data_IF_477634769482
#
_entry.id   IF_477634769482
#
_cell.length_a   1.000
_cell.length_b   1.000
_cell.length_c   1.000
_cell.angle_alpha   90.00
_cell.angle_beta   90.00
_cell.angle_gamma   90.00
#
_symmetry.space_group_name_H-M   'P 1'
#
loop_
_entity.id
_entity.type
_entity.pdbx_description
1 polymer ?
#
# COMPACT_ATOMS: atom_id res chain seq x y z
N UNK A 1 -44.02 -3.62 2.84
CA UNK A 1 -43.40 -2.31 2.59
C UNK A 1 -43.52 -1.56 1.23
N UNK A 2 -44.48 -0.83 0.86
CA UNK A 2 -44.68 -0.53 -0.77
C UNK A 2 -43.55 0.41 -0.52
N UNK A 3 -42.26 0.17 -1.79
CA UNK A 3 -41.30 1.02 -1.97
C UNK A 3 -42.18 2.54 -2.98
N UNK A 4 -42.62 3.63 -2.88
CA UNK A 4 -43.04 4.47 -3.48
C UNK A 4 -41.31 4.44 -4.59
N UNK A 5 -42.31 4.78 -5.89
CA UNK A 5 -41.14 4.83 -7.22
C UNK A 5 -40.25 5.86 -6.93
N UNK A 6 -38.95 5.94 -6.76
CA UNK A 6 -38.15 6.58 -6.92
C UNK A 6 -38.07 7.91 -7.75
N UNK A 7 -37.92 8.63 -7.42
CA UNK A 7 -37.92 10.33 -8.45
C UNK A 7 -36.79 10.21 -8.86
N UNK A 8 -36.86 11.12 -10.13
CA UNK A 8 -35.89 10.98 -11.23
C UNK A 8 -34.72 11.43 -10.72
N UNK A 9 -34.61 12.17 -9.81
CA UNK A 9 -33.22 12.68 -9.30
C UNK A 9 -32.38 11.44 -8.40
N UNK A 10 -33.37 11.07 -7.33
CA UNK A 10 -32.71 9.80 -6.47
C UNK A 10 -32.21 8.44 -7.33
N UNK A 11 -33.34 8.52 -8.12
CA UNK A 11 -32.19 7.55 -9.44
C UNK A 11 -30.84 8.19 -9.53
N UNK A 12 -31.09 8.69 -10.18
CA UNK A 12 -29.40 9.40 -10.83
C UNK A 12 -28.59 9.86 -9.63
N UNK A 13 -29.41 10.05 -8.28
CA UNK A 13 -28.00 9.98 -7.13
C UNK A 13 -27.62 8.83 -6.41
N UNK A 14 -28.47 7.69 -6.81
CA UNK A 14 -28.12 6.43 -6.49
C UNK A 14 -26.82 5.81 -7.08
N UNK A 15 -26.97 5.99 -8.70
CA UNK A 15 -26.22 5.96 -9.98
C UNK A 15 -24.85 6.05 -9.84
N UNK A 16 -24.59 7.54 -9.25
CA UNK A 16 -23.65 8.87 -9.32
C UNK A 16 -22.78 7.91 -7.48
N UNK A 17 -23.47 7.44 -6.33
CA UNK A 17 -23.68 7.03 -5.16
C UNK A 17 -22.59 5.79 -5.66
N UNK A 18 -23.02 4.52 -6.61
CA UNK A 18 -22.48 3.13 -7.10
C UNK A 18 -21.13 3.39 -7.47
N UNK A 19 -21.25 4.50 -8.64
CA UNK A 19 -19.68 5.19 -9.12
C UNK A 19 -18.92 5.30 -8.73
N UNK A 20 -19.35 5.90 -7.12
CA UNK A 20 -18.50 6.72 -6.29
C UNK A 20 -17.73 5.56 -4.99
N UNK A 21 -18.98 4.21 -4.98
CA UNK A 21 -18.58 3.32 -4.10
C UNK A 21 -17.71 2.10 -5.04
N UNK A 22 -17.71 1.80 -6.12
CA UNK A 22 -16.73 1.26 -6.92
C UNK A 22 -15.39 1.52 -6.82
N UNK A 23 -15.33 3.12 -7.35
CA UNK A 23 -14.21 3.76 -7.67
C UNK A 23 -13.38 3.74 -6.35
N UNK A 24 -14.06 4.12 -5.03
CA UNK A 24 -13.18 4.26 -3.86
C UNK A 24 -12.52 2.80 -3.67
N UNK A 25 -13.41 1.57 -3.47
CA UNK A 25 -13.43 0.15 -3.58
C UNK A 25 -12.14 -0.27 -4.06
N UNK A 26 -12.11 0.04 -5.32
CA UNK A 26 -11.29 -0.02 -6.14
C UNK A 26 -9.76 0.72 -6.10
N UNK A 27 -10.29 2.19 -5.88
CA UNK A 27 -8.94 2.88 -5.84
C UNK A 27 -7.94 2.27 -4.50
N UNK A 28 -8.63 2.22 -3.27
CA UNK A 28 -8.02 2.06 -1.99
C UNK A 28 -7.83 0.56 -1.95
N UNK A 29 -8.41 -0.44 -2.48
CA UNK A 29 -8.13 -1.96 -2.61
C UNK A 29 -7.08 -2.24 -3.64
N UNK A 30 -6.56 -1.52 -4.39
CA UNK A 30 -5.55 -1.40 -5.39
C UNK A 30 -4.24 -0.53 -4.73
N UNK A 31 -4.29 0.47 -4.23
CA UNK A 31 -3.49 1.36 -3.94
C UNK A 31 -2.64 -0.02 -2.07
N UNK A 32 -3.47 -0.28 -1.62
CA UNK A 32 -3.29 -1.05 -0.94
C UNK A 32 -2.51 -2.15 -0.96
N UNK A 33 -3.13 -2.94 -1.56
CA UNK A 33 -2.58 -4.38 -2.12
C UNK A 33 -1.27 -4.10 -2.91
N UNK A 34 -1.00 -2.83 -3.70
CA UNK A 34 0.24 -2.24 -4.32
C UNK A 34 1.50 -1.96 -3.59
N UNK A 35 1.10 -1.56 -1.95
CA UNK A 35 1.58 -1.09 -1.55
C UNK A 35 2.26 -2.12 -0.16
N UNK A 36 1.67 -3.10 0.35
CA UNK A 36 1.88 -4.32 0.61
C UNK A 36 2.62 -5.35 -0.28
N UNK A 37 2.35 -5.44 -1.88
CA UNK A 37 3.05 -6.20 -2.51
C UNK A 37 4.40 -5.55 -2.84
N UNK A 38 4.98 -4.28 -2.52
CA UNK A 38 5.99 -3.56 -2.85
C UNK A 38 6.86 -4.31 -1.44
N UNK A 39 6.33 -4.07 0.19
CA UNK A 39 7.13 -4.32 1.01
C UNK A 39 7.59 -5.61 1.14
N UNK A 40 6.12 -6.78 0.32
CA UNK A 40 6.54 -8.06 0.62
C UNK A 40 7.77 -8.08 -0.64
N UNK A 41 8.08 -7.48 -1.46
CA UNK A 41 8.65 -8.24 -3.23
C UNK A 41 9.93 -7.36 -3.34
N UNK A 42 9.65 -6.25 -2.69
CA UNK A 42 10.67 -4.97 -3.32
C UNK A 42 9.86 -4.51 -4.84
N UNK A 43 9.27 -4.98 -5.50
CA UNK A 43 8.64 -4.83 -6.84
C UNK A 43 8.25 -3.54 -6.85
N UNK A 44 8.27 -2.76 -8.14
CA UNK A 44 7.08 -1.79 -8.09
C UNK A 44 6.70 -1.67 -9.52
N UNK A 45 5.02 -1.58 -9.74
CA UNK A 45 4.57 -1.49 -10.56
C UNK A 45 4.54 -0.23 -11.76
N UNK A 46 5.49 0.54 -10.81
CA UNK A 46 5.83 2.15 -11.36
C UNK A 46 6.83 1.97 -12.23
N UNK A 47 6.83 2.80 -13.12
CA UNK A 47 8.40 2.53 -13.61
C UNK A 47 9.81 3.83 -12.49
N UNK A 48 10.70 3.16 -12.94
CA UNK A 48 12.24 3.29 -12.39
C UNK A 48 12.23 4.83 -12.76
N UNK A 49 12.41 6.02 -12.49
CA UNK A 49 13.17 6.77 -13.06
C UNK A 49 13.93 7.27 -13.07
N UNK A 50 15.09 6.44 -11.96
CA UNK A 50 16.37 6.90 -12.20
C UNK A 50 17.15 5.92 -11.09
N UNK A 51 18.11 5.84 -11.47
CA UNK A 51 19.06 4.45 -10.69
C UNK A 51 20.41 5.31 -9.93
N UNK A 52 20.24 5.32 -8.72
CA UNK A 52 21.41 6.03 -7.75
C UNK A 52 22.30 5.07 -7.01
N UNK A 53 23.39 5.39 -6.70
CA UNK A 53 24.40 4.94 -5.94
C UNK A 53 24.54 5.73 -4.33
N UNK A 54 24.22 5.32 -3.58
CA UNK A 54 23.92 5.38 -2.07
C UNK A 54 25.40 5.25 -1.91
N UNK A 55 26.79 5.76 -1.60
CA UNK A 55 27.42 5.38 -0.97
C UNK A 55 28.43 6.10 0.01
N UNK A 56 27.32 7.45 0.80
CA UNK A 56 27.48 8.08 1.24
C UNK A 56 26.57 8.79 2.10
N UNK A 57 26.43 9.36 3.36
CA UNK A 57 25.73 10.03 4.30
C UNK A 57 24.89 11.41 3.67
N UNK A 58 26.15 12.04 2.63
CA UNK A 58 25.80 13.11 1.67
C UNK A 58 25.17 12.86 0.52
N UNK A 59 25.06 11.91 -0.57
CA UNK A 59 23.95 11.30 -1.25
C UNK A 59 23.29 11.09 -0.84
N UNK A 60 22.63 9.71 0.42
CA UNK A 60 21.28 9.82 0.82
C UNK A 60 20.74 11.20 1.21
N UNK A 61 21.45 12.44 1.91
CA UNK A 61 20.56 13.21 2.60
C UNK A 61 19.93 14.01 0.86
N UNK A 62 21.16 13.83 0.24
CA UNK A 62 20.92 14.62 -1.20
C UNK A 62 19.47 13.70 -1.59
N UNK A 63 19.55 12.85 -1.44
CA UNK A 63 18.39 11.92 -2.07
C UNK A 63 16.93 12.45 -1.63
N UNK A 64 17.17 12.35 -0.16
CA UNK A 64 16.03 13.01 0.71
C UNK A 64 15.50 14.31 0.18
N UNK A 65 16.87 15.15 0.36
CA UNK A 65 16.18 17.02 -0.42
C UNK A 65 15.41 16.20 -1.87
N UNK A 66 16.14 15.95 -2.80
CA UNK A 66 15.32 15.74 -3.80
C UNK A 66 13.88 15.03 -3.86
N UNK A 67 14.04 14.09 -3.07
CA UNK A 67 12.32 13.51 -2.92
C UNK A 67 11.32 14.70 -2.35
N UNK A 68 11.76 15.74 -1.50
CA UNK A 68 10.82 16.71 -0.52
C UNK A 68 10.01 15.62 0.41
N UNK A 69 9.90 14.52 0.64
CA UNK A 69 9.52 13.76 1.73
C UNK A 69 9.75 12.27 1.68
N UNK A 70 9.41 11.54 2.39
CA UNK A 70 9.98 10.12 3.27
C UNK A 70 10.22 9.13 1.78
N UNK A 71 11.52 9.05 1.61
CA UNK A 71 12.09 7.94 1.16
C UNK A 71 12.01 6.33 1.37
N UNK A 72 11.75 5.64 1.06
CA UNK A 72 11.73 4.35 1.97
C UNK A 72 11.80 3.16 0.90
N UNK A 73 12.79 2.24 1.84
CA UNK A 73 12.65 1.15 0.81
C UNK A 73 11.73 -0.14 1.34
N UNK A 74 11.61 -1.02 0.96
CA UNK A 74 10.93 -2.69 1.07
C UNK A 74 11.02 -2.73 2.44
N UNK A 75 10.05 -2.86 3.53
CA UNK A 75 10.44 -2.86 4.76
C UNK A 75 10.58 -4.70 5.33
N UNK A 76 9.80 -5.64 4.02
CA UNK A 76 9.91 -7.17 4.36
C UNK A 76 10.91 -7.89 3.18
N UNK A 77 11.97 -6.69 3.07
CA UNK A 77 12.81 -7.73 2.35
C UNK A 77 14.33 -7.06 2.73
N UNK A 78 15.32 -8.18 2.90
CA UNK A 78 16.80 -7.85 3.14
C UNK A 78 17.97 -7.79 2.16
N UNK A 79 18.82 -7.15 1.95
CA UNK A 79 19.83 -6.92 1.04
C UNK A 79 20.72 -7.86 2.08
N UNK A 80 21.63 -9.13 1.41
CA UNK A 80 22.81 -9.74 1.19
C UNK A 80 23.67 -8.36 1.50
N UNK A 81 23.79 -7.40 1.08
CA UNK A 81 25.09 -6.61 1.64
C UNK A 81 25.04 -5.13 1.30
N UNK A 82 25.78 -4.38 2.13
CA UNK A 82 25.76 -2.86 1.48
C UNK A 82 26.15 -2.93 0.06
N UNK A 83 25.22 -1.68 -0.62
CA UNK A 83 25.92 -1.78 -2.15
C UNK A 83 24.79 -2.34 -3.22
N UNK A 84 23.54 -3.77 -2.48
CA UNK A 84 23.09 -4.17 -3.00
C UNK A 84 21.88 -3.31 -3.84
N UNK A 85 21.45 -3.36 -5.51
CA UNK A 85 20.76 -3.05 -5.81
C UNK A 85 19.24 -2.98 -5.02
N UNK A 86 18.57 -2.23 -4.77
CA UNK A 86 16.98 -2.35 -4.19
C UNK A 86 16.18 -1.00 -4.69
N UNK A 87 14.52 -0.76 -4.86
CA UNK A 87 14.09 -0.47 -5.22
C UNK A 87 13.32 0.71 -3.80
N UNK A 88 13.62 1.86 -3.64
CA UNK A 88 13.10 3.09 -3.08
C UNK A 88 12.20 3.90 -3.53
N UNK A 89 11.12 4.30 -3.06
CA UNK A 89 10.05 5.07 -3.32
C UNK A 89 9.59 6.22 -2.37
N UNK A 90 9.83 7.76 -3.24
CA UNK A 90 9.83 9.06 -2.59
C UNK A 90 7.82 9.13 -2.70
N UNK A 91 7.53 9.37 -1.31
CA UNK A 91 6.13 9.41 -1.21
C UNK A 91 6.04 10.51 -0.53
N UNK A 92 4.41 11.00 -0.12
CA UNK A 92 4.56 12.84 0.71
C UNK A 92 3.45 11.57 1.91
N UNK A 93 2.99 10.53 1.13
CA UNK A 93 1.66 9.90 2.27
C UNK A 93 1.78 8.51 1.45
N UNK A 94 1.53 7.30 1.92
CA UNK A 94 0.84 6.02 1.59
C UNK A 94 -1.14 6.77 1.33
N UNK A 95 -1.51 6.43 -0.14
CA UNK A 95 -0.88 5.53 -0.59
C UNK A 95 -0.16 6.61 -2.23
N UNK A 96 -0.24 7.86 -2.35
CA UNK A 96 1.02 8.53 -3.26
C UNK A 96 2.22 8.51 -3.14
N UNK A 97 2.61 7.86 -4.18
CA UNK A 97 3.57 8.03 -4.42
C UNK A 97 4.09 8.83 -5.56
N UNK A 98 5.14 9.89 -5.27
CA UNK A 98 5.68 10.21 -6.87
C UNK A 98 6.37 9.48 -7.68
N UNK A 99 7.18 8.85 -7.52
CA UNK A 99 8.16 7.94 -8.08
C UNK A 99 9.02 6.72 -7.36
N UNK A 100 9.40 5.91 -8.53
CA UNK A 100 10.14 4.93 -7.49
C UNK A 100 11.96 5.05 -8.22
N UNK A 101 12.49 4.77 -7.33
CA UNK A 101 13.94 4.71 -7.51
C UNK A 101 14.64 3.79 -7.39
N UNK A 102 15.73 3.26 -8.37
CA UNK A 102 16.93 1.94 -7.99
C UNK A 102 17.59 2.61 -7.20
N UNK A 103 17.95 2.26 -6.02
CA UNK A 103 18.95 2.48 -5.29
C UNK A 103 19.89 1.78 -4.95
N UNK A 104 20.97 2.14 -3.76
CA UNK A 104 21.89 0.52 -3.43
C UNK A 104 21.71 0.61 -2.16
N UNK A 105 21.39 -0.48 -1.52
CA UNK A 105 21.47 -0.70 -0.18
C UNK A 105 21.68 -0.10 0.66
N UNK A 106 21.51 1.04 1.40
CA UNK A 106 22.89 1.52 2.94
C UNK A 106 21.85 1.93 4.16
N UNK A 107 22.44 1.72 4.71
CA UNK A 107 22.14 1.43 6.46
C UNK A 107 21.08 2.78 7.10
N UNK A 108 21.44 3.69 6.06
CA UNK A 108 20.87 5.41 6.56
C UNK A 108 19.33 5.63 5.71
N UNK A 109 19.12 4.38 4.81
CA UNK A 109 18.14 4.69 3.91
C UNK A 109 16.71 3.76 4.70
N UNK A 110 15.72 4.44 5.46
CA UNK A 110 14.20 3.56 6.32
C UNK A 110 13.89 2.88 5.17
N UNK A 111 13.79 1.56 5.91
CA UNK A 111 13.05 0.28 5.19
C UNK A 111 14.48 -0.80 4.69
N UNK A 112 15.67 -0.03 4.56
CA UNK A 112 16.61 -0.70 3.65
C UNK A 112 17.21 -1.73 4.72
N UNK A 113 16.62 -3.08 4.97
CA UNK A 113 17.21 -4.04 6.20
C UNK A 113 18.51 -4.91 5.38
N UNK A 114 20.00 -5.01 6.17
CA UNK A 114 21.09 -5.40 5.45
C UNK A 114 21.39 -6.49 6.27
N UNK A 115 22.22 -7.31 5.64
CA UNK A 115 23.00 -8.58 6.71
C UNK A 115 24.50 -8.07 6.81
N UNK A 116 24.73 -8.09 8.55
CA UNK A 116 25.90 -7.98 8.59
C UNK A 116 26.21 -9.07 9.35
N UNK A 117 27.39 -9.74 8.73
CA UNK A 117 27.96 -11.08 9.47
C UNK A 117 28.33 -10.91 10.96
N UNK A 118 28.91 -9.58 11.31
CA UNK A 118 29.30 -9.42 12.71
C UNK A 118 28.49 -8.63 13.60
N UNK A 119 26.85 -9.09 13.40
CA UNK A 119 25.42 -8.54 13.58
C UNK A 119 25.38 -9.85 15.18
N UNK A 120 25.02 -8.59 16.38
CA UNK A 120 24.97 -9.39 17.50
C UNK A 120 23.82 -9.73 17.39
N UNK A 121 23.76 -11.22 18.55
CA UNK A 121 22.64 -12.26 18.33
C UNK A 121 21.73 -11.37 18.63
N UNK A 122 21.37 -10.48 19.52
CA UNK A 122 20.08 -10.13 19.95
C UNK A 122 19.34 -9.09 18.76
N UNK A 123 20.39 -8.13 17.92
CA UNK A 123 19.79 -7.61 16.44
C UNK A 123 19.70 -7.99 15.57
N UNK A 124 20.08 -9.41 15.24
CA UNK A 124 20.06 -10.08 14.35
C UNK A 124 18.18 -11.11 14.10
N UNK A 125 18.12 -11.41 15.46
CA UNK A 125 16.89 -11.65 16.06
C UNK A 125 16.04 -10.95 15.94
N UNK A 126 15.91 -9.58 16.15
CA UNK A 126 15.11 -8.00 16.64
C UNK A 126 14.60 -8.12 14.83
N UNK A 127 15.63 -8.07 13.81
CA UNK A 127 15.78 -7.50 12.45
C UNK A 127 15.04 -9.10 12.16
N UNK A 128 15.17 -10.00 11.87
CA UNK A 128 14.24 -11.03 11.19
C UNK A 128 12.66 -11.59 12.34
N UNK A 129 12.52 -11.13 13.19
CA UNK A 129 11.42 -10.75 14.42
C UNK A 129 10.64 -9.77 13.52
N UNK A 130 11.24 -8.25 13.42
CA UNK A 130 10.51 -7.65 12.60
C UNK A 130 9.93 -7.92 10.70
N UNK A 131 11.20 -8.34 10.07
CA UNK A 131 10.70 -8.67 8.87
C UNK A 131 9.58 -9.97 8.83
N UNK A 132 9.76 -11.18 10.04
CA UNK A 132 8.76 -11.56 9.70
C UNK A 132 7.47 -10.97 9.75
N UNK A 133 7.09 -10.52 10.89
CA UNK A 133 5.42 -9.45 11.20
C UNK A 133 5.78 -8.53 9.94
N UNK A 134 6.17 -8.12 9.63
CA UNK A 134 6.01 -7.42 8.08
C UNK A 134 5.32 -7.68 7.18
N UNK A 135 5.53 -9.10 6.86
CA UNK A 135 5.60 -10.45 5.92
C UNK A 135 4.22 -10.77 6.33
N UNK A 136 3.61 -11.10 7.51
CA UNK A 136 2.63 -11.79 8.02
C UNK A 136 1.60 -10.64 8.23
N UNK A 137 2.16 -9.19 8.53
CA UNK A 137 0.86 -8.31 7.99
C UNK A 137 0.83 -7.61 6.85
N UNK A 138 1.61 -7.60 5.85
CA UNK A 138 1.64 -6.88 4.37
C UNK A 138 0.79 -8.04 3.86
N UNK A 139 1.04 -9.44 4.15
CA UNK A 139 0.51 -10.46 3.49
C UNK A 139 -1.13 -10.27 3.64
N UNK A 140 -1.42 -10.20 5.12
CA UNK A 140 -2.70 -10.44 5.56
C UNK A 140 -3.62 -9.19 4.87
N UNK A 141 -3.44 -8.04 4.73
CA UNK A 141 -3.54 -6.98 4.14
C UNK A 141 -3.44 -6.94 3.04
N UNK A 142 -2.63 -7.51 2.27
CA UNK A 142 -2.86 -7.60 0.33
C UNK A 142 -4.47 -8.73 0.22
N UNK A 143 -4.27 -10.13 1.22
CA UNK A 143 -5.48 -10.70 0.71
C UNK A 143 -6.57 -10.36 1.10
N UNK A 144 -6.77 -9.21 2.67
CA UNK A 144 -7.79 -8.21 2.66
C UNK A 144 -8.39 -7.12 1.37
N UNK A 145 -7.07 -6.94 0.77
CA UNK A 145 -7.13 -5.70 -0.20
C UNK A 145 -7.78 -6.43 -1.59
N UNK A 146 -7.33 -7.77 -2.03
CA UNK A 146 -8.10 -8.46 -3.24
C UNK A 146 -9.62 -8.72 -2.86
N UNK A 147 -10.01 -8.45 -1.38
CA UNK A 147 -11.62 -9.29 -1.49
C UNK A 147 -12.05 -8.05 -1.49
N UNK A 148 -11.88 -7.26 -1.25
CA UNK A 148 -12.39 -5.53 -1.35
C UNK A 148 -12.42 -5.30 -2.98
N UNK A 149 -11.60 -5.28 -3.63
CA UNK A 149 -11.08 -5.62 -5.12
C UNK A 149 -12.61 -6.18 -5.39
N UNK A 150 -12.29 -7.88 -5.47
CA UNK A 150 -13.22 -8.68 -5.49
C UNK A 150 -15.02 -8.38 -5.50
N UNK A 151 -14.75 -7.33 -4.00
CA UNK A 151 -16.76 -7.30 -3.81
C UNK A 151 -16.71 -6.10 -5.06
N UNK A 152 -15.69 -5.38 -4.92
CA UNK A 152 -16.08 -3.88 -5.84
C UNK A 152 -16.44 -4.50 -7.22
N UNK A 153 -15.58 -5.54 -8.01
CA UNK A 153 -15.58 -5.89 -9.29
C UNK A 153 -16.70 -7.03 -9.55
N UNK A 154 -17.52 -7.52 -8.09
CA UNK A 154 -18.63 -8.41 -8.49
C UNK A 154 -20.11 -7.66 -7.89
N UNK A 155 -19.98 -6.64 -7.72
CA UNK A 155 -21.00 -5.24 -7.67
C UNK A 155 -21.19 -4.61 -9.13
N UNK A 156 -19.86 -4.45 -9.12
CA UNK A 156 -19.88 -4.22 -11.10
C UNK A 156 -20.32 -5.08 -11.63
N UNK A 157 -20.16 -6.16 -11.74
CA UNK A 157 -20.90 -7.45 -12.63
C UNK A 157 -22.39 -8.09 -12.55
N UNK A 158 -22.52 -7.20 -11.12
CA UNK A 158 -24.19 -7.47 -10.49
C UNK A 158 -25.17 -6.56 -11.34
N UNK A 159 -24.21 -4.95 -11.14
CA UNK A 159 -25.06 -3.77 -11.58
C UNK A 159 -25.18 -3.60 -13.24
N UNK A 160 -23.83 -3.61 -13.53
CA UNK A 160 -23.62 -3.92 -15.31
C UNK A 160 -24.26 -4.71 -15.99
N UNK A 161 -23.84 -6.00 -15.71
CA UNK A 161 -24.30 -7.57 -15.98
C UNK A 161 -25.46 -8.47 -15.99
N UNK A 162 -25.49 -8.39 -14.78
CA UNK A 162 -26.55 -9.07 -14.52
C UNK A 162 -27.94 -7.98 -14.21
N UNK A 163 -27.88 -6.98 -14.30
CA UNK A 163 -28.77 -5.40 -13.91
C UNK A 163 -29.48 -5.54 -12.92
N UNK A 164 -28.99 -6.24 -11.92
CA UNK A 164 -29.96 -6.49 -10.50
C UNK A 164 -28.73 -5.06 -9.87
N UNK A 165 -29.67 -3.79 -10.17
CA UNK A 165 -28.97 -2.50 -9.20
C UNK A 165 -29.07 -2.35 -7.90
N UNK A 166 -30.21 -2.97 -7.32
CA UNK A 166 -30.34 -3.16 -6.05
C UNK A 166 -29.08 -4.21 -5.04
N UNK A 167 -28.96 -5.27 -5.37
CA UNK A 167 -27.54 -6.44 -4.85
C UNK A 167 -26.44 -5.62 -5.44
N UNK A 168 -26.78 -4.77 -6.69
CA UNK A 168 -25.05 -4.45 -7.07
C UNK A 168 -24.78 -3.24 -6.09
N UNK A 169 -25.99 -2.54 -5.75
CA UNK A 169 -25.50 -1.35 -5.20
C UNK A 169 -25.26 -1.85 -3.33
N UNK A 170 -25.98 -2.55 -3.04
CA UNK A 170 -25.76 -2.98 -1.10
C UNK A 170 -24.53 -3.62 -1.67
N UNK A 171 -24.02 -4.18 -2.63
CA UNK A 171 -22.67 -4.83 -2.55
C UNK A 171 -21.42 -3.95 -3.04
N UNK A 172 -21.99 -2.52 -3.34
CA UNK A 172 -20.95 -1.79 -3.48
C UNK A 172 -20.64 -0.80 -2.70
N UNK A 173 -21.52 -0.50 -1.81
CA UNK A 173 -21.58 0.38 -0.57
C UNK A 173 -20.75 -0.70 0.64
N UNK A 174 -21.04 -2.32 0.63
CA UNK A 174 -20.18 -2.77 1.54
C UNK A 174 -18.85 -2.88 1.20
N UNK A 175 -18.63 -2.85 0.01
CA UNK A 175 -17.42 -2.69 -0.43
C UNK A 175 -16.32 -1.38 -0.46
N UNK A 176 -16.99 -0.28 -0.56
CA UNK A 176 -16.59 0.98 0.01
C UNK A 176 -16.33 1.28 1.25
N UNK A 177 -17.44 0.88 2.57
CA UNK A 177 -16.98 0.96 4.03
C UNK A 177 -16.11 0.14 4.34
N UNK A 178 -15.86 -1.68 3.76
CA UNK A 178 -14.49 -3.08 3.45
C UNK A 178 -13.59 -1.81 3.43
N UNK A 179 -13.98 -1.11 2.13
CA UNK A 179 -12.11 -0.30 1.94
C UNK A 179 -11.59 0.67 2.89
N UNK A 180 -12.49 1.24 3.23
CA UNK A 180 -12.14 2.46 4.30
C UNK A 180 -11.89 1.65 6.05
N UNK A 181 -12.90 0.80 6.35
CA UNK A 181 -12.08 0.16 7.33
C UNK A 181 -10.87 -0.69 7.12
N UNK A 182 -10.33 -0.97 6.35
CA UNK A 182 -9.14 -1.50 5.82
C UNK A 182 -8.13 -0.93 5.80
N UNK A 183 -8.36 0.39 5.12
CA UNK A 183 -7.34 1.59 5.32
C UNK A 183 -7.26 1.76 6.77
N UNK A 184 -8.25 1.86 7.32
CA UNK A 184 -8.02 2.42 8.73
C UNK A 184 -7.53 1.63 9.82
N UNK A 185 -7.82 0.09 9.57
CA UNK A 185 -6.82 -1.12 9.92
C UNK A 185 -5.14 -1.14 9.55
N UNK A 186 -5.55 -0.65 8.43
CA UNK A 186 -4.02 -0.88 8.08
C UNK A 186 -3.02 -0.19 8.89
N UNK A 187 -3.42 1.20 8.35
CA UNK A 187 -2.68 2.43 9.15
C UNK A 187 -2.74 2.13 10.53
N UNK A 188 -3.41 2.53 11.50
CA UNK A 188 -3.48 2.07 12.39
C UNK A 188 -2.26 0.65 13.03
N UNK A 189 -2.66 -0.73 12.67
CA UNK A 189 -1.37 -1.55 13.02
C UNK A 189 -0.11 -0.55 12.57
N UNK A 190 0.34 -0.34 11.02
CA UNK A 190 1.39 -0.20 11.14
C UNK A 190 1.94 0.96 11.95
N UNK A 191 1.41 1.86 12.65
CA UNK A 191 1.62 3.20 13.56
C UNK A 191 2.12 2.46 14.76
N UNK A 192 2.03 1.12 15.17
CA UNK A 192 1.80 0.22 16.24
C UNK A 192 3.38 -1.10 16.20
N UNK A 193 3.72 -1.48 14.87
CA UNK A 193 4.74 -2.20 14.46
C UNK A 193 5.86 -1.90 13.69
N UNK A 194 5.17 -0.63 13.13
CA UNK A 194 6.29 -0.20 11.99
C UNK A 194 6.92 0.96 12.31
N UNK A 195 8.37 1.39 12.61
CA UNK A 195 8.53 2.66 13.12
C UNK A 195 9.05 3.20 12.08
N UNK A 196 9.17 2.65 11.04
CA UNK A 196 9.45 3.81 9.92
C UNK A 196 8.18 4.42 9.29
N UNK A 197 6.80 3.76 9.11
CA UNK A 197 5.85 4.17 8.59
C UNK A 197 5.57 5.21 9.31
N UNK A 198 5.97 6.00 10.39
CA UNK A 198 5.30 6.97 10.98
C UNK A 198 6.10 8.22 10.55
N UNK A 199 7.59 8.17 9.88
CA UNK A 199 7.99 8.93 8.87
C UNK A 199 7.67 9.80 7.52
N UNK A 200 6.38 8.21 7.75
CA UNK A 200 5.62 8.96 6.09
C UNK A 200 4.52 9.47 6.58
N UNK A 201 4.06 9.83 7.57
CA UNK A 201 3.10 10.88 7.87
C UNK A 201 3.40 12.71 8.54
#
# INVERSE_FOLDING_TARGET
MTDAPLSRHGLILKRLLFLVFIYAGLAYGLSLLEYTVFNLTGWSPVSIERSVELRSREEVKKEFDLCGGPLFAANAVVSAREGDPLLARCGRFWPFYHYTIEATAHPLLPGSFILYPDEAPEAATARENFIINMQVVNGGFALVALFVIGLSCFAGYRFLIRKDEEAGYRTAFHGFISSFLMLACYSGVMFLIDPTFSFGW
#
